data_IF_859289769597
#
_entry.id   IF_859289769597
#
_cell.length_a   1.000
_cell.length_b   1.000
_cell.length_c   1.000
_cell.angle_alpha   90.00
_cell.angle_beta   90.00
_cell.angle_gamma   90.00
#
_symmetry.space_group_name_H-M   'P 1'
#
loop_
_entity.id
_entity.type
_entity.pdbx_description
1 polymer ?
#
# COMPACT_ATOMS: atom_id res chain seq x y z
N UNK A 1 -33.38 -15.11 1.49
CA UNK A 1 -31.70 -14.58 1.05
C UNK A 1 -31.11 -13.58 0.42
N UNK A 2 -31.16 -12.46 0.70
CA UNK A 2 -30.36 -11.34 -0.12
C UNK A 2 -29.19 -11.36 -0.36
N UNK A 3 -28.45 -11.52 -1.30
CA UNK A 3 -26.96 -11.60 -1.58
C UNK A 3 -26.39 -10.40 -0.45
N UNK A 4 -25.85 -11.08 0.29
CA UNK A 4 -24.81 -10.62 1.37
C UNK A 4 -24.24 -9.20 0.91
N UNK A 5 -24.91 -7.85 1.11
CA UNK A 5 -24.01 -6.20 0.58
C UNK A 5 -23.06 -6.70 1.69
N UNK A 6 -21.67 -7.05 1.08
CA UNK A 6 -19.92 -7.03 1.74
C UNK A 6 -20.59 -5.22 1.70
N UNK A 7 -20.27 -4.66 3.34
CA UNK A 7 -20.41 -2.77 3.14
C UNK A 7 -19.34 -2.61 2.51
N UNK A 8 -19.41 -1.58 1.99
CA UNK A 8 -18.21 -1.02 0.74
C UNK A 8 -16.93 -0.14 1.75
N UNK A 9 -17.55 -0.44 3.04
CA UNK A 9 -16.24 -0.12 3.84
C UNK A 9 -15.50 -1.15 4.02
N UNK A 10 -15.85 -2.63 4.15
CA UNK A 10 -14.97 -3.46 4.50
C UNK A 10 -14.46 -3.35 3.48
N UNK A 11 -14.61 -2.90 1.97
CA UNK A 11 -13.39 -3.50 1.05
C UNK A 11 -12.30 -2.08 0.95
N UNK A 12 -12.78 -0.86 1.59
CA UNK A 12 -12.24 0.22 1.64
C UNK A 12 -10.93 -0.19 2.87
N UNK A 13 -11.53 -0.78 4.02
CA UNK A 13 -10.26 -1.37 4.87
C UNK A 13 -9.39 -2.62 4.75
N UNK A 14 -9.89 -3.35 3.73
CA UNK A 14 -9.22 -4.62 3.29
C UNK A 14 -7.98 -4.16 2.49
N UNK A 15 -8.27 -2.47 1.68
CA UNK A 15 -7.89 -2.23 0.24
C UNK A 15 -6.61 -1.51 1.15
N UNK A 16 -6.82 -0.78 2.09
CA UNK A 16 -5.81 -0.03 2.96
C UNK A 16 -5.19 -0.82 3.53
N UNK A 17 -5.26 -1.92 3.96
CA UNK A 17 -4.62 -3.29 5.34
C UNK A 17 -3.65 -3.60 3.57
N UNK A 18 -4.05 -3.97 2.56
CA UNK A 18 -3.06 -4.35 1.27
C UNK A 18 -1.90 -3.64 0.79
N UNK A 19 -2.47 -2.41 1.30
CA UNK A 19 -1.28 -1.49 0.82
C UNK A 19 -0.48 -1.24 2.46
N UNK A 20 -0.35 -1.35 3.05
CA UNK A 20 0.24 -1.29 4.50
C UNK A 20 0.95 -2.14 4.68
N UNK A 21 0.22 -3.74 4.17
CA UNK A 21 1.33 -4.98 4.03
C UNK A 21 2.11 -4.71 2.78
N UNK A 22 2.31 -4.08 1.77
CA UNK A 22 3.36 -3.97 1.07
C UNK A 22 4.33 -3.13 1.23
N UNK A 23 3.92 -1.80 2.21
CA UNK A 23 5.20 -1.47 2.78
C UNK A 23 5.83 -1.94 4.15
N UNK A 24 5.33 -2.54 4.32
CA UNK A 24 5.65 -3.54 5.91
C UNK A 24 6.53 -4.84 4.96
N UNK A 25 6.40 -5.33 3.67
CA UNK A 25 6.83 -6.15 3.28
C UNK A 25 8.19 -5.54 1.86
N UNK A 26 7.86 -4.66 2.12
CA UNK A 26 9.40 -3.15 1.05
C UNK A 26 10.06 -2.95 2.21
N UNK A 27 9.97 -3.21 3.30
CA UNK A 27 10.57 -2.21 4.42
C UNK A 27 12.15 -2.21 4.46
N UNK A 28 12.29 -3.82 4.23
CA UNK A 28 14.52 -4.00 3.97
C UNK A 28 14.30 -3.97 2.72
N UNK A 29 14.57 -3.13 1.82
CA UNK A 29 15.46 -3.05 0.37
C UNK A 29 16.46 -4.23 -0.10
N UNK A 30 16.97 -4.77 1.28
CA UNK A 30 17.66 -6.03 1.26
C UNK A 30 17.12 -7.46 1.13
N UNK A 31 15.91 -7.49 1.76
CA UNK A 31 15.05 -8.10 1.41
C UNK A 31 14.71 -9.36 0.01
N UNK A 32 15.51 -10.47 -0.03
CA UNK A 32 15.17 -11.08 -1.41
C UNK A 32 13.80 -11.76 -1.53
N UNK A 33 12.92 -12.03 -0.29
CA UNK A 33 11.76 -13.00 -0.39
C UNK A 33 10.68 -12.26 -2.03
N UNK A 34 10.16 -13.37 -1.92
CA UNK A 34 9.48 -13.04 -3.36
C UNK A 34 8.37 -12.27 -3.07
N UNK A 35 7.64 -12.12 -1.77
CA UNK A 35 7.26 -11.39 -1.15
C UNK A 35 7.62 -9.87 -1.19
N UNK A 36 8.43 -9.79 -0.91
CA UNK A 36 9.35 -8.33 -0.49
C UNK A 36 9.21 -7.54 -2.15
N UNK A 37 9.89 -8.22 -2.83
CA UNK A 37 9.75 -7.98 -4.88
C UNK A 37 8.71 -7.96 -4.91
N UNK A 38 7.67 -8.40 -5.16
CA UNK A 38 6.27 -8.56 -5.16
C UNK A 38 5.82 -6.58 -4.92
N UNK A 39 6.32 -6.64 -3.62
CA UNK A 39 5.88 -5.35 -2.74
C UNK A 39 6.17 -4.19 -3.44
N UNK A 40 7.42 -4.49 -3.55
CA UNK A 40 8.03 -3.42 -4.15
C UNK A 40 7.79 -3.25 -5.81
N UNK A 41 7.44 -4.01 -6.44
CA UNK A 41 6.90 -4.05 -7.82
C UNK A 41 5.44 -3.50 -7.76
N UNK A 42 4.95 -3.66 -6.66
CA UNK A 42 3.36 -3.25 -6.51
C UNK A 42 3.40 -1.60 -5.92
N UNK A 43 4.54 -1.16 -5.35
CA UNK A 43 4.58 0.04 -4.82
C UNK A 43 4.91 0.88 -5.93
N UNK A 44 5.95 0.54 -7.27
CA UNK A 44 6.63 1.05 -7.83
C UNK A 44 5.14 1.87 -9.04
N UNK A 45 3.98 2.47 -8.65
CA UNK A 45 3.27 2.78 -9.66
C UNK A 45 2.57 1.62 -10.57
N UNK A 46 2.88 0.59 -9.68
CA UNK A 46 1.88 -0.39 -10.61
C UNK A 46 -0.06 0.21 -10.79
N UNK A 47 -0.04 -0.55 -12.05
CA UNK A 47 -1.53 -0.30 -12.03
C UNK A 47 -2.90 -0.74 -10.69
N UNK A 48 -2.35 -1.91 -10.39
CA UNK A 48 -2.92 -2.71 -9.42
C UNK A 48 -3.20 -1.53 -8.08
N UNK A 49 -1.58 -0.90 -7.43
CA UNK A 49 -1.22 0.15 -6.85
C UNK A 49 -2.39 1.18 -6.81
N UNK A 50 -2.85 1.71 -7.80
CA UNK A 50 -3.82 2.45 -8.54
C UNK A 50 -5.26 2.02 -8.14
N UNK A 51 -5.56 1.06 -8.21
CA UNK A 51 -7.22 0.18 -7.98
C UNK A 51 -7.48 0.20 -6.82
N UNK A 52 -6.04 -0.56 -5.83
CA UNK A 52 -6.40 0.38 -4.33
C UNK A 52 -6.60 1.23 -3.94
N UNK A 53 -5.70 1.94 -4.24
CA UNK A 53 -6.06 3.32 -3.66
C UNK A 53 -7.58 3.72 -4.14
N UNK A 54 -7.73 3.61 -4.97
CA UNK A 54 -9.36 4.14 -5.11
C UNK A 54 -10.18 3.71 -4.83
N UNK A 55 -10.15 2.16 -4.35
CA UNK A 55 -11.28 1.04 -3.65
C UNK A 55 -10.88 2.03 -2.13
N UNK A 56 -9.67 2.26 -1.47
CA UNK A 56 -9.16 2.55 -0.21
C UNK A 56 -9.30 4.08 0.13
N UNK A 57 -9.89 4.74 -0.74
CA UNK A 57 -9.96 6.29 -1.12
C UNK A 57 -8.99 7.30 -0.76
N UNK A 58 -8.18 6.43 -0.71
CA UNK A 58 -6.52 7.17 -0.48
C UNK A 58 -6.10 8.19 -2.05
N UNK A 59 -5.21 8.86 -1.57
CA UNK A 59 -4.70 9.96 -2.91
C UNK A 59 -3.56 8.90 -3.28
N UNK A 60 -3.86 8.60 -4.55
CA UNK A 60 -2.39 7.64 -5.51
C UNK A 60 -0.82 8.25 -4.98
N UNK A 61 -1.35 9.37 -5.73
CA UNK A 61 0.27 10.63 -5.52
C UNK A 61 0.52 10.47 -4.41
N UNK A 62 0.38 10.96 -3.12
CA UNK A 62 0.58 10.45 -1.65
C UNK A 62 1.25 9.42 -1.29
N UNK A 63 0.72 8.31 -1.53
CA UNK A 63 1.36 6.65 -1.53
C UNK A 63 2.49 6.85 -2.41
N UNK A 64 2.43 7.21 -3.37
CA UNK A 64 3.38 7.35 -4.52
C UNK A 64 4.85 7.73 -4.14
N UNK A 65 4.54 8.85 -3.47
CA UNK A 65 5.58 9.42 -3.26
C UNK A 65 6.41 9.26 -1.94
N UNK A 66 5.47 8.58 -1.03
CA UNK A 66 6.15 8.02 0.62
C UNK A 66 6.61 6.51 -0.30
N UNK A 67 5.89 5.80 -0.93
CA UNK A 67 6.50 4.45 -1.83
C UNK A 67 8.25 4.96 -2.48
N UNK A 68 8.16 6.06 -3.32
CA UNK A 68 9.52 6.39 -3.64
C UNK A 68 10.74 6.87 -2.41
N UNK A 69 10.33 7.55 -1.22
CA UNK A 69 11.10 7.82 -0.10
C UNK A 69 11.69 6.36 0.42
N UNK A 70 10.99 5.38 0.13
CA UNK A 70 10.96 3.95 1.05
C UNK A 70 11.92 2.97 0.48
N UNK A 71 11.68 3.12 -1.56
CA UNK A 71 12.67 2.23 -1.67
C UNK A 71 13.75 3.11 -2.01
N UNK A 72 14.10 4.39 -1.38
CA UNK A 72 15.56 4.63 -1.80
C UNK A 72 16.30 4.24 -0.60
N UNK A 73 18.04 3.81 -1.16
CA UNK A 73 18.58 3.01 -0.40
C UNK A 73 18.96 4.29 0.91
N UNK A 74 18.87 3.90 2.24
CA UNK A 74 19.54 4.79 3.19
C UNK A 74 18.68 5.55 3.81
N UNK A 75 17.45 5.60 3.40
CA UNK A 75 16.44 6.67 4.34
C UNK A 75 16.12 6.39 5.77
N UNK A 76 16.28 7.33 6.81
CA UNK A 76 15.72 6.90 7.99
C UNK A 76 14.42 6.45 8.04
N UNK A 77 14.02 5.51 8.63
CA UNK A 77 12.70 5.33 8.91
C UNK A 77 11.94 6.14 10.24
N UNK A 78 11.02 6.81 9.27
CA UNK A 78 9.96 7.51 9.98
C UNK A 78 8.33 7.21 10.41
N UNK A 79 7.82 6.32 11.50
CA UNK A 79 6.71 6.10 11.37
C UNK A 79 5.93 7.25 11.75
N UNK A 80 5.46 7.67 10.24
CA UNK A 80 4.28 8.99 10.40
C UNK A 80 3.04 8.01 9.72
N UNK A 81 1.59 7.88 10.93
CA UNK A 81 0.50 7.44 10.25
C UNK A 81 0.41 7.86 9.13
N UNK A 82 -0.17 7.53 8.22
CA UNK A 82 -1.09 8.07 6.94
C UNK A 82 -2.68 8.45 7.97
N UNK A 83 -3.09 9.66 7.93
CA UNK A 83 -3.90 10.02 8.82
C UNK A 83 -4.68 9.96 7.40
N UNK A 84 -6.42 9.25 7.24
CA UNK A 84 -7.06 9.29 6.11
C UNK A 84 -7.96 11.07 6.54
N UNK A 85 -8.39 11.46 5.47
CA UNK A 85 -9.18 12.44 6.14
C UNK A 85 -10.51 12.49 5.73
#
# INVERSE_FOLDING_TARGET
>A
MSPGVIPHEAYRRLAARIITQAFEDAADPADRRPEALSARTFLSGSRMLRLWCAVADMNEQAVLARASEHVRPGAPWRRTRVECK
#
